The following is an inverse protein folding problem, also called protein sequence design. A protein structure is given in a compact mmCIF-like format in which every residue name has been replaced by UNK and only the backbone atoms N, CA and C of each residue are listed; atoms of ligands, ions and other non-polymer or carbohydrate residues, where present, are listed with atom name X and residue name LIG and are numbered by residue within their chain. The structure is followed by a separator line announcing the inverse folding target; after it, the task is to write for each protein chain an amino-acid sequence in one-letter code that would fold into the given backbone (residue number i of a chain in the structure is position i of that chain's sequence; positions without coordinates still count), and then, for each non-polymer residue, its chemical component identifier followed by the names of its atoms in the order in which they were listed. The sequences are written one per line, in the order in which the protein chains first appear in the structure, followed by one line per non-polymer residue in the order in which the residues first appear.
data_IF_111710812538
#
_entry.id   IF_111710812538
#
_cell.length_a   1.000
_cell.length_b   1.000
_cell.length_c   1.000
_cell.angle_alpha   90.00
_cell.angle_beta   90.00
_cell.angle_gamma   90.00
#
_symmetry.space_group_name_H-M   'P 1'
#
loop_
_entity.id
_entity.type
_entity.pdbx_description
1 polymer ?
#
# COMPACT_ATOMS: atom_id res chain seq x y z
N UNK A 1 6.34 15.78 -4.77
CA UNK A 1 6.15 16.11 -5.52
C UNK A 1 6.63 16.89 -5.67
N UNK A 2 6.57 16.84 -5.08
CA UNK A 2 6.38 17.27 -5.88
C UNK A 2 6.27 17.71 -5.66
N UNK A 3 6.12 18.22 -5.21
CA UNK A 3 6.04 18.52 -5.73
C UNK A 3 5.60 19.46 -5.95
N UNK A 4 5.87 19.29 -5.46
CA UNK A 4 5.32 19.37 -5.93
C UNK A 4 5.28 20.23 -5.82
N UNK A 5 4.81 20.61 -6.01
CA UNK A 5 5.13 21.26 -6.33
C UNK A 5 4.83 21.74 -6.49
N UNK A 6 4.64 21.60 -5.66
CA UNK A 6 4.23 22.45 -6.80
C UNK A 6 4.29 22.52 -6.50
N UNK A 7 4.39 22.92 -5.95
CA UNK A 7 3.86 23.44 -6.62
C UNK A 7 3.56 24.09 -6.56
N UNK A 8 3.39 23.95 -5.72
CA UNK A 8 2.87 24.40 -6.44
C UNK A 8 2.82 24.96 -6.46
N UNK A 9 2.95 25.10 -5.84
CA UNK A 9 1.82 25.32 -5.85
C UNK A 9 1.82 25.45 -6.14
N UNK A 10 1.92 25.39 -5.57
CA UNK A 10 1.13 25.68 -5.79
C UNK A 10 0.87 25.71 -5.99
N UNK A 11 0.89 25.74 -5.69
CA UNK A 11 0.22 26.11 -6.26
C UNK A 11 -0.33 26.02 -6.33
N UNK A 12 -0.17 26.01 -5.55
CA UNK A 12 -0.68 26.14 -6.26
C UNK A 12 -0.98 26.73 -6.26
N UNK A 13 -1.01 26.99 -5.57
CA UNK A 13 -1.78 27.00 -5.93
C UNK A 13 -2.18 26.75 -6.27
N UNK A 14 -2.25 26.57 -5.75
CA UNK A 14 -3.01 26.50 -5.66
C UNK A 14 -2.86 26.15 -5.95
N UNK A 15 -2.75 26.04 -5.54
CA UNK A 15 -3.14 25.75 -6.01
C UNK A 15 -3.15 26.12 -6.09
N UNK A 16 -3.20 25.36 -5.76
CA UNK A 16 -3.43 25.52 -5.83
C UNK A 16 -3.69 25.00 -6.16
N UNK A 17 -3.37 24.62 -5.51
CA UNK A 17 -4.03 24.17 -5.55
C UNK A 17 -3.76 24.70 -5.80
N UNK A 18 -3.94 24.37 -5.86
CA UNK A 18 -4.09 23.97 -5.98
C UNK A 18 -4.00 23.40 -5.62
N UNK A 19 -4.47 23.55 -5.45
CA UNK A 19 -4.75 23.08 -6.08
C UNK A 19 -5.05 23.04 -5.35
N UNK A 20 -4.62 22.32 -5.37
CA UNK A 20 -4.93 22.68 -5.71
C UNK A 20 -5.54 22.60 -5.17
N UNK A 21 -5.57 22.63 -4.78
CA UNK A 21 -6.14 22.87 -4.76
C UNK A 21 -6.81 22.84 -4.48
N UNK A 22 -7.24 22.26 -4.06
CA UNK A 22 -7.47 22.62 -4.22
C UNK A 22 -7.95 22.52 -3.47
N UNK A 23 -8.47 22.15 -3.13
CA UNK A 23 -9.28 22.59 -3.14
C UNK A 23 -9.36 22.63 -2.07
N UNK A 24 -10.08 21.94 -2.07
CA UNK A 24 -10.99 22.55 -1.97
C UNK A 24 -11.49 22.38 -1.62
N UNK A 25 -11.66 22.11 -0.95
CA UNK A 25 -12.09 21.54 -1.18
C UNK A 25 -12.30 21.56 -0.66
N UNK A 26 -12.75 22.36 -0.84
CA UNK A 26 -13.24 21.05 -0.91
C UNK A 26 -13.28 20.04 -0.11
N UNK A 27 -13.72 19.33 0.25
CA UNK A 27 -13.40 18.28 0.39
C UNK A 27 -11.93 17.88 -0.46
N UNK A 28 -10.87 16.97 0.53
CA UNK A 28 -9.90 16.44 -0.47
C UNK A 28 -10.34 15.19 -0.79
N UNK A 29 -9.86 14.78 -2.23
CA UNK A 29 -10.45 13.44 -2.40
C UNK A 29 -9.25 12.75 -1.59
N UNK A 30 -10.02 11.63 -0.89
CA UNK A 30 -9.02 10.61 -0.71
C UNK A 30 -8.75 10.55 0.67
N UNK A 31 -9.74 11.57 1.83
CA UNK A 31 -9.56 11.70 3.11
C UNK A 31 -10.39 11.18 3.84
N UNK A 32 -11.63 10.54 3.43
CA UNK A 32 -12.66 9.55 4.05
C UNK A 32 -12.31 8.47 3.65
N UNK A 33 -12.92 7.33 4.85
CA UNK A 33 -13.36 6.10 4.21
C UNK A 33 -13.70 5.65 3.14
N UNK A 34 -14.54 6.09 2.74
CA UNK A 34 -15.53 6.17 1.83
C UNK A 34 -14.44 6.19 0.34
N UNK A 35 -13.70 7.26 0.60
CA UNK A 35 -12.57 6.93 -0.70
C UNK A 35 -11.20 5.84 -1.04
N UNK A 36 -11.16 5.37 0.68
CA UNK A 36 -10.18 3.94 -0.14
C UNK A 36 -11.27 3.07 0.19
N UNK A 37 -12.68 2.96 0.45
CA UNK A 37 -13.47 1.48 0.16
C UNK A 37 -12.97 0.93 -0.83
N UNK A 38 -12.65 1.77 -1.76
CA UNK A 38 -13.20 0.81 -3.35
C UNK A 38 -11.27 0.42 -4.14
N UNK A 39 -10.85 1.07 -3.39
CA UNK A 39 -9.16 0.93 -3.70
C UNK A 39 -8.61 -0.05 -3.85
N UNK A 40 -7.54 -0.71 -4.40
CA UNK A 40 -7.14 -2.00 -4.53
C UNK A 40 -6.55 -2.26 -2.86
N UNK A 41 -6.47 -3.68 -2.31
CA UNK A 41 -6.27 -3.43 -1.46
C UNK A 41 -5.07 -4.99 -1.04
N UNK A 42 -5.04 -5.56 -2.61
CA UNK A 42 -4.02 -6.64 -2.80
C UNK A 42 -3.42 -6.53 -3.24
N UNK A 43 -1.87 -6.64 -3.52
CA UNK A 43 -0.89 -6.13 -4.23
C UNK A 43 -0.02 -7.13 -4.69
N UNK A 44 0.69 -7.67 -5.79
CA UNK A 44 1.27 -8.87 -6.56
C UNK A 44 2.24 -8.71 -6.60
N UNK A 45 3.08 -9.70 -6.59
CA UNK A 45 4.81 -9.52 -6.52
C UNK A 45 5.26 -11.09 -7.81
N UNK A 46 6.03 -10.77 -8.27
CA UNK A 46 6.48 -11.43 -9.65
C UNK A 46 7.28 -12.59 -8.50
N UNK A 47 7.75 -13.80 -9.17
CA UNK A 47 8.72 -14.70 -8.11
C UNK A 47 9.83 -14.47 -7.82
N UNK A 48 9.84 -14.76 -6.26
CA UNK A 48 11.31 -13.57 -5.24
C UNK A 48 11.46 -13.16 -5.81
N UNK A 49 10.44 -12.06 -5.67
CA UNK A 49 10.60 -10.22 -6.10
C UNK A 49 10.06 -10.02 -4.95
N UNK A 50 10.41 -9.08 -4.41
CA UNK A 50 9.99 -7.95 -3.33
C UNK A 50 10.23 -6.37 -4.11
N UNK A 51 9.58 -6.32 -5.09
CA UNK A 51 9.30 -5.33 -5.70
C UNK A 51 7.96 -4.65 -5.77
N UNK A 52 7.63 -3.57 -5.52
CA UNK A 52 6.15 -3.31 -5.89
C UNK A 52 5.55 -2.76 -7.30
N UNK A 53 5.31 -3.06 -8.19
CA UNK A 53 4.34 -3.58 -9.30
C UNK A 53 3.48 -2.19 -9.45
N UNK A 54 4.10 -1.53 -10.53
CA UNK A 54 3.67 -0.12 -10.60
C UNK A 54 2.29 -0.01 -10.59
N UNK A 55 1.52 -1.18 -11.42
CA UNK A 55 0.17 -1.18 -11.56
C UNK A 55 -0.31 -0.96 -10.09
N UNK A 56 -0.03 -1.01 -8.83
CA UNK A 56 -0.27 -0.68 -7.79
C UNK A 56 -0.14 0.24 -7.35
N UNK A 57 0.77 1.50 -7.90
CA UNK A 57 0.89 2.55 -6.89
C UNK A 57 0.11 3.65 -7.04
N UNK A 58 -0.61 3.55 -7.90
CA UNK A 58 -1.90 4.65 -7.72
C UNK A 58 -2.63 4.52 -6.34
N UNK A 59 -2.91 3.49 -6.58
CA UNK A 59 -3.95 3.08 -5.40
C UNK A 59 -3.06 3.28 -4.23
N UNK A 60 -1.54 2.82 -3.94
CA UNK A 60 -1.00 2.70 -2.61
C UNK A 60 -1.06 4.10 -2.42
N UNK A 61 -0.76 5.32 -3.13
CA UNK A 61 -0.73 6.68 -3.39
C UNK A 61 -1.71 7.20 -2.68
N UNK A 62 -3.10 6.79 -2.98
CA UNK A 62 -4.22 7.02 -2.55
C UNK A 62 -4.54 6.81 -1.00
N UNK A 63 -4.35 5.72 -0.76
CA UNK A 63 -4.27 5.14 0.63
C UNK A 63 -3.13 6.03 1.83
N UNK A 64 -1.93 6.74 0.70
CA UNK A 64 -1.22 7.42 1.39
C UNK A 64 -1.93 8.64 1.79
N UNK A 65 -2.58 9.35 1.07
CA UNK A 65 -3.13 10.50 1.13
C UNK A 65 -4.22 10.39 2.07
N UNK A 66 -4.93 9.38 2.62
CA UNK A 66 -6.27 8.59 3.15
C UNK A 66 -5.35 8.40 4.78
N UNK A 67 -4.08 8.15 4.59
CA UNK A 67 -3.41 7.81 5.86
C UNK A 67 -2.87 8.71 6.50
N UNK A 68 -2.31 10.22 5.75
CA UNK A 68 -1.49 11.33 6.23
C UNK A 68 -2.80 12.39 6.80
N UNK A 69 -4.13 12.38 5.95
CA UNK A 69 -5.09 12.96 6.48
C UNK A 69 -6.02 12.18 7.39
N UNK A 70 -5.74 11.28 8.06
CA UNK A 70 -5.92 10.59 9.03
C UNK A 70 -4.77 9.90 10.18
N UNK A 71 -4.26 10.74 10.77
CA UNK A 71 -3.23 10.17 11.74
C UNK A 71 -3.56 8.87 12.83
N UNK A 72 -4.58 9.13 13.14
CA UNK A 72 -5.08 8.04 13.99
C UNK A 72 -5.13 7.07 13.41
N UNK A 73 -5.69 6.55 11.89
CA UNK A 73 -6.20 5.18 11.23
C UNK A 73 -4.38 4.68 11.03
N UNK A 74 -4.85 3.41 10.95
CA UNK A 74 -4.04 2.22 11.32
C UNK A 74 -4.13 1.22 10.11
N UNK A 75 -3.12 0.97 9.14
CA UNK A 75 -3.12 -0.24 8.89
C UNK A 75 -1.85 -1.39 9.00
N UNK A 76 -2.09 -2.63 9.06
CA UNK A 76 -1.29 -3.95 8.55
C UNK A 76 -1.43 -4.52 7.53
N UNK A 77 0.15 -4.73 7.16
CA UNK A 77 0.62 -5.12 5.81
C UNK A 77 0.94 -6.71 6.08
N UNK A 78 0.00 -7.67 5.30
CA UNK A 78 0.04 -9.00 5.27
C UNK A 78 1.32 -9.51 4.20
N UNK A 79 1.82 -9.60 4.44
CA UNK A 79 3.00 -10.15 3.41
C UNK A 79 3.06 -11.80 3.09
N UNK A 80 2.65 -11.90 1.92
CA UNK A 80 2.71 -13.63 1.85
C UNK A 80 3.87 -13.89 0.33
N UNK A 81 3.66 -14.98 0.83
CA UNK A 81 4.68 -15.99 -0.29
C UNK A 81 3.75 -17.38 -1.26
N UNK A 82 4.54 -17.62 -2.29
CA UNK A 82 3.61 -18.93 -2.63
C UNK A 82 4.80 -20.28 -2.07
N UNK A 83 4.17 -21.39 -2.38
CA UNK A 83 4.96 -22.40 -1.12
C UNK A 83 5.97 -22.86 -1.61
N UNK A 84 6.35 -22.35 -2.20
CA UNK A 84 7.49 -23.58 -3.10
C UNK A 84 9.34 -22.66 -2.47
N UNK A 85 9.68 -22.88 -1.63
CA UNK A 85 11.35 -22.68 -0.94
C UNK A 85 10.86 -23.36 0.77
N UNK A 86 11.57 -23.28 1.37
CA UNK A 86 11.41 -23.05 2.89
C UNK A 86 10.61 -22.47 3.44
N UNK A 87 9.92 -22.56 4.46
CA UNK A 87 9.22 -21.88 5.17
C UNK A 87 10.22 -20.58 5.82
N UNK A 88 11.40 -20.51 6.56
CA UNK A 88 12.33 -19.71 7.03
C UNK A 88 12.13 -18.73 5.61
N UNK A 89 12.55 -19.50 4.20
CA UNK A 89 12.72 -18.47 3.47
C UNK A 89 11.73 -17.54 3.26
N UNK A 90 10.12 -18.32 2.73
CA UNK A 90 9.08 -17.99 2.56
C UNK A 90 8.79 -16.92 3.53
N UNK A 91 8.93 -16.75 4.76
CA UNK A 91 8.35 -16.18 6.11
C UNK A 91 9.32 -14.57 5.98
N UNK A 92 10.62 -14.50 5.33
CA UNK A 92 11.58 -13.61 5.35
C UNK A 92 11.18 -13.12 3.68
N UNK A 93 10.81 -13.38 3.27
CA UNK A 93 10.29 -13.04 1.55
C UNK A 93 8.53 -12.63 1.71
N UNK A 94 7.88 -12.66 2.44
CA UNK A 94 6.76 -12.29 2.79
C UNK A 94 6.79 -10.60 3.77
N UNK A 95 7.68 -10.64 4.95
CA UNK A 95 8.11 -9.88 5.26
C UNK A 95 8.68 -8.78 4.73
N UNK A 96 9.78 -9.45 3.66
CA UNK A 96 10.56 -8.02 2.54
C UNK A 96 9.25 -7.46 1.99
N UNK A 97 8.60 -8.35 1.27
CA UNK A 97 7.57 -8.06 0.43
C UNK A 97 6.51 -6.77 1.16
N UNK A 98 5.86 -6.92 2.76
CA UNK A 98 5.45 -6.24 2.98
C UNK A 98 6.18 -4.85 3.47
N UNK A 99 7.30 -5.11 4.04
CA UNK A 99 8.30 -3.65 4.26
C UNK A 99 8.56 -2.76 3.04
N UNK A 100 8.39 -3.70 1.40
CA UNK A 100 8.73 -2.65 0.33
C UNK A 100 7.02 -1.70 0.28
N UNK A 101 5.91 -2.57 0.62
CA UNK A 101 4.53 -1.55 0.48
C UNK A 101 5.23 -0.47 1.88
N UNK A 102 5.33 -1.03 2.73
CA UNK A 102 5.49 0.24 3.77
C UNK A 102 6.33 1.19 3.75
N UNK A 103 7.52 1.05 3.05
CA UNK A 103 8.49 2.29 2.62
C UNK A 103 7.76 3.17 1.42
N UNK A 104 6.41 2.40 0.41
CA UNK A 104 6.09 3.18 -0.12
C UNK A 104 5.76 4.03 0.12
N UNK A 105 4.67 4.20 1.49
CA UNK A 105 3.47 4.53 1.89
C UNK A 105 4.50 5.66 2.84
N UNK A 106 5.55 5.21 3.46
CA UNK A 106 6.01 6.18 4.18
C UNK A 106 7.04 6.93 3.57
N UNK A 107 7.92 6.59 2.09
CA UNK A 107 7.90 7.55 1.39
C UNK A 107 7.14 8.83 0.71
N UNK A 108 5.64 8.26 0.74
CA UNK A 108 4.42 9.37 0.80
C UNK A 108 3.72 10.02 1.92
N UNK A 109 4.72 10.29 2.94
CA UNK A 109 4.16 11.11 4.22
C UNK A 109 3.60 9.87 5.37
N UNK A 110 3.10 9.07 4.95
CA UNK A 110 3.01 8.04 6.01
C UNK A 110 3.70 7.74 7.09
N UNK A 111 3.25 8.03 8.48
CA UNK A 111 4.00 8.20 9.78
C UNK A 111 4.35 6.24 10.04
N UNK A 112 5.22 5.88 10.15
CA UNK A 112 5.47 4.97 10.60
C UNK A 112 4.93 4.06 11.28
N UNK A 113 4.13 4.87 12.13
CA UNK A 113 3.70 4.27 13.42
C UNK A 113 2.05 3.83 13.35
N UNK A 114 1.89 4.14 11.83
CA UNK A 114 0.37 4.20 11.42
C UNK A 114 0.73 2.67 10.29
N UNK A 115 1.73 2.05 9.76
CA UNK A 115 1.89 0.96 9.35
C UNK A 115 2.62 0.10 10.16
N UNK A 116 2.04 -1.23 10.56
CA UNK A 116 2.74 -2.74 11.12
C UNK A 116 2.88 -3.39 9.92
N UNK A 117 3.87 -4.20 9.73
CA UNK A 117 4.23 -5.38 8.47
C UNK A 117 4.60 -6.48 9.51
N UNK A 118 3.25 -7.61 9.15
CA UNK A 118 3.47 -8.50 9.66
C UNK A 118 3.73 -9.82 7.91
N UNK A 119 4.24 -11.27 8.24
CA UNK A 119 4.32 -12.05 7.40
C UNK A 119 4.40 -13.51 7.50
N UNK A 120 2.74 -14.00 6.86
CA UNK A 120 2.96 -15.24 7.11
C UNK A 120 2.97 -16.52 6.12
N UNK A 121 4.40 -16.12 5.41
CA UNK A 121 5.00 -16.64 4.49
C UNK A 121 4.08 -17.02 3.29
N UNK A 122 3.85 -18.65 3.52
CA UNK A 122 3.01 -19.70 2.83
C UNK A 122 2.48 -19.89 3.54
N UNK A 123 1.75 -19.63 5.00
CA UNK A 123 0.90 -20.93 5.65
C UNK A 123 -0.58 -19.97 5.60
N UNK A 124 -0.74 -19.01 4.97
CA UNK A 124 -2.24 -18.58 4.48
C UNK A 124 -2.20 -17.99 2.93
N UNK A 125 -2.73 -19.19 2.01
CA UNK A 125 -2.52 -19.02 0.88
C UNK A 125 -3.76 -18.79 1.14
N UNK A 126 -3.77 -17.60 -0.40
CA UNK A 126 -5.48 -17.46 -0.96
C UNK A 126 -6.08 -18.38 -1.88
N UNK A 127 -5.44 -18.92 -2.34
CA UNK A 127 -6.17 -20.02 -3.25
C UNK A 127 -4.81 -21.13 -3.01
N UNK A 128 -5.47 -22.10 -2.62
CA UNK A 128 -4.74 -23.65 -2.83
C UNK A 128 -4.05 -24.17 -4.41
N UNK A 129 -3.50 -24.69 -4.40
CA UNK A 129 -2.73 -25.47 -5.84
C UNK A 129 -1.82 -25.43 -5.91
N UNK A 130 -1.01 -25.95 -6.94
CA UNK A 130 0.61 -26.08 -7.45
C UNK A 130 1.10 -25.80 -8.76
N UNK A 131 0.16 -24.91 -8.95
CA UNK A 131 0.09 -24.33 -10.29
C UNK A 131 0.80 -23.37 -10.66
N UNK A 132 1.13 -22.41 -11.18
CA UNK A 132 1.17 -20.88 -11.47
C UNK A 132 0.38 -20.03 -11.59
N UNK A 133 -1.04 -20.58 -11.50
CA UNK A 133 -1.86 -19.66 -11.71
C UNK A 133 -2.61 -19.50 -9.97
N UNK A 134 -2.03 -20.47 -9.20
CA UNK A 134 -2.63 -20.09 -7.79
C UNK A 134 -1.00 -19.90 -6.75
N UNK A 135 -0.19 -19.89 -7.34
CA UNK A 135 0.90 -19.31 -6.75
C UNK A 135 1.37 -17.68 -7.06
N UNK A 136 0.99 -17.52 -8.58
CA UNK A 136 0.57 -16.09 -8.28
C UNK A 136 -0.31 -14.97 -7.81
N UNK A 137 -1.41 -15.56 -7.58
CA UNK A 137 -2.19 -15.19 -6.28
C UNK A 137 -1.57 -15.61 -4.95
N UNK A 138 -0.79 -16.19 -4.92
CA UNK A 138 -0.31 -16.05 -3.28
C UNK A 138 0.68 -15.60 -2.67
N UNK A 139 1.53 -14.61 -4.07
CA UNK A 139 2.42 -13.87 -4.17
C UNK A 139 1.69 -12.94 -3.92
N UNK A 140 1.84 -11.75 -2.45
CA UNK A 140 0.77 -11.08 -2.05
C UNK A 140 0.94 -9.94 -1.36
N UNK A 141 0.54 -8.95 -0.89
CA UNK A 141 0.95 -8.24 0.24
C UNK A 141 -0.78 -7.46 0.21
N UNK A 142 -1.55 -7.93 1.82
CA UNK A 142 -2.68 -7.33 2.10
C UNK A 142 -2.68 -6.32 3.25
N UNK A 143 -3.53 -5.37 2.58
CA UNK A 143 -3.22 -3.99 3.46
C UNK A 143 -4.94 -3.85 3.83
N UNK A 144 -4.96 -4.11 5.01
CA UNK A 144 -6.10 -4.41 6.29
C UNK A 144 -5.66 -3.10 7.03
N UNK A 145 -7.20 -2.08 7.04
CA UNK A 145 -6.70 -1.36 7.99
C UNK A 145 -7.44 -1.83 9.49
N UNK A 146 -7.13 -1.25 10.56
CA UNK A 146 -7.17 -1.53 11.36
C UNK A 146 -8.66 -1.30 12.34
N UNK A 147 -9.25 -1.70 13.00
CA UNK A 147 -10.82 -1.70 13.19
C UNK A 147 -11.14 -1.03 14.48
N UNK A 148 -11.67 0.08 14.51
CA UNK A 148 -11.39 1.31 15.74
C UNK A 148 -12.68 0.37 16.58
#
# INVERSE_FOLDING_TARGET
STSGTSTDTGTTTGTDSSTQGVSTGTGVSGTSMQDVANLQTVFYFDFDQSVVKAAGFNDLEKHATYLRANPSAQVVLEGHADERGTREYNIALGERRANAVSRFLQVNGVSASQVESVSFGEEKPAVLGHSEGSWSQNRRVELKYVAR
#
